data_IF_668710135708
#
_entry.id   IF_668710135708
#
_cell.length_a   1.000
_cell.length_b   1.000
_cell.length_c   1.000
_cell.angle_alpha   90.00
_cell.angle_beta   90.00
_cell.angle_gamma   90.00
#
_symmetry.space_group_name_H-M   'P 1'
#
loop_
_entity.id
_entity.type
_entity.pdbx_description
1 polymer ?
#
# COMPACT_ATOMS: atom_id res chain seq x y z
N UNK A 1 -10.91 4.10 15.34
CA UNK A 1 -11.49 4.39 13.98
C UNK A 1 -11.53 5.45 13.08
N UNK A 2 -12.05 6.71 13.41
CA UNK A 2 -11.75 7.93 12.64
C UNK A 2 -10.54 7.86 11.88
N UNK A 3 -9.33 7.34 12.62
CA UNK A 3 -8.14 8.26 11.65
C UNK A 3 -7.98 7.03 10.51
N UNK A 4 -7.81 5.27 10.89
CA UNK A 4 -8.24 4.14 9.92
C UNK A 4 -9.36 4.89 8.86
N UNK A 5 -10.67 5.16 9.20
CA UNK A 5 -11.24 5.90 7.78
C UNK A 5 -10.79 6.74 7.09
N UNK A 6 -10.28 7.95 8.11
CA UNK A 6 -9.48 9.61 7.38
C UNK A 6 -8.56 9.01 6.06
N UNK A 7 -7.74 8.03 7.01
CA UNK A 7 -6.66 7.56 5.84
C UNK A 7 -7.55 6.96 4.84
N UNK A 8 -8.20 6.07 4.73
CA UNK A 8 -8.78 5.11 3.65
C UNK A 8 -9.36 6.47 3.08
N UNK A 9 -10.49 6.86 3.08
CA UNK A 9 -10.77 8.51 2.26
C UNK A 9 -9.70 9.31 1.82
N UNK A 10 -8.41 9.49 2.45
CA UNK A 10 -7.70 10.34 1.74
C UNK A 10 -6.54 9.59 0.79
N UNK A 11 -6.66 8.62 1.24
CA UNK A 11 -5.49 6.97 0.18
C UNK A 11 -6.83 6.99 -1.13
N UNK A 12 -8.03 6.43 -0.80
CA UNK A 12 -9.11 6.17 -1.68
C UNK A 12 -8.97 7.63 -2.66
N UNK A 13 -9.16 9.06 -2.50
CA UNK A 13 -9.18 9.71 -3.20
C UNK A 13 -7.98 10.39 -4.20
N UNK A 14 -6.59 10.17 -3.70
CA UNK A 14 -5.24 9.80 -4.39
C UNK A 14 -5.38 8.53 -5.22
N UNK A 15 -6.14 7.53 -4.63
CA UNK A 15 -5.67 6.48 -5.77
C UNK A 15 -6.70 6.63 -6.94
N UNK A 16 -8.07 7.05 -6.59
CA UNK A 16 -8.83 7.70 -8.14
C UNK A 16 -8.10 8.93 -8.72
N UNK A 17 -7.21 9.88 -8.37
CA UNK A 17 -7.10 10.94 -9.32
C UNK A 17 -5.91 10.36 -9.77
N UNK A 18 -5.16 9.53 -9.40
CA UNK A 18 -3.82 8.83 -9.68
C UNK A 18 -4.42 8.02 -10.94
N UNK A 19 -5.62 7.19 -11.10
CA UNK A 19 -6.13 6.19 -12.23
C UNK A 19 -6.73 6.71 -13.35
N UNK A 20 -7.46 8.05 -12.95
CA UNK A 20 -7.77 8.52 -14.06
C UNK A 20 -6.46 9.51 -14.56
N UNK A 21 -5.71 9.77 -13.80
CA UNK A 21 -4.33 10.18 -14.61
C UNK A 21 -3.66 9.55 -15.54
N UNK A 22 -3.52 8.26 -15.08
CA UNK A 22 -2.99 7.17 -15.49
C UNK A 22 -4.07 6.71 -16.84
N UNK A 23 -5.34 6.64 -17.11
CA UNK A 23 -5.94 6.38 -18.04
C UNK A 23 -5.83 7.96 -18.92
N UNK A 24 -6.21 8.71 -18.25
CA UNK A 24 -5.53 10.00 -19.62
C UNK A 24 -4.41 9.93 -20.07
N UNK A 25 -3.49 9.48 -19.70
CA UNK A 25 -2.34 8.99 -20.74
C UNK A 25 -2.16 7.95 -21.54
N UNK A 26 -3.24 6.73 -21.58
CA UNK A 26 -3.76 6.34 -22.52
C UNK A 26 -4.28 6.53 -23.90
N UNK A 27 -4.45 7.89 -23.81
CA UNK A 27 -5.58 8.83 -24.90
C UNK A 27 -4.54 8.72 -25.83
N UNK A 28 -4.68 8.72 -27.15
CA UNK A 28 -3.84 8.90 -28.65
C UNK A 28 -3.73 10.50 -28.40
N UNK A 29 -1.84 10.95 -29.13
CA UNK A 29 -2.09 12.62 -29.07
C UNK A 29 -1.04 13.04 -28.19
N UNK A 30 -0.74 12.76 -27.19
CA UNK A 30 0.30 13.09 -25.88
C UNK A 30 2.11 12.93 -26.60
N UNK A 31 2.24 14.34 -26.37
CA UNK A 31 4.02 14.68 -26.19
C UNK A 31 4.63 14.01 -25.56
N UNK A 32 5.29 13.47 -26.29
CA UNK A 32 6.77 12.97 -25.11
C UNK A 32 7.55 13.72 -24.09
N UNK A 33 7.61 13.26 -22.83
CA UNK A 33 7.79 12.26 -21.96
C UNK A 33 7.03 11.57 -21.39
N UNK A 34 5.73 10.78 -22.27
CA UNK A 34 4.33 10.64 -21.51
C UNK A 34 4.74 9.24 -20.43
N UNK A 35 5.99 8.37 -20.66
CA UNK A 35 6.21 7.32 -20.41
C UNK A 35 6.50 7.68 -18.55
N UNK A 36 7.84 9.15 -18.44
CA UNK A 36 8.22 9.29 -16.82
C UNK A 36 6.90 9.58 -15.63
N UNK A 37 5.57 10.39 -16.48
CA UNK A 37 4.64 10.83 -15.99
C UNK A 37 3.38 9.42 -15.78
N UNK A 38 3.54 8.40 -16.69
CA UNK A 38 2.99 7.00 -16.33
C UNK A 38 3.76 6.28 -14.96
N UNK A 39 4.58 6.05 -14.98
CA UNK A 39 5.44 5.63 -14.06
C UNK A 39 4.84 6.09 -12.59
N UNK A 40 5.73 7.67 -12.30
CA UNK A 40 4.75 8.38 -11.34
C UNK A 40 3.34 7.98 -11.12
N UNK A 41 2.77 8.38 -12.22
CA UNK A 41 1.29 8.23 -11.96
C UNK A 41 0.99 6.47 -10.98
N UNK A 42 1.68 5.74 -11.72
CA UNK A 42 1.38 4.28 -11.31
C UNK A 42 1.86 4.03 -9.82
N UNK A 43 3.21 4.62 -9.67
CA UNK A 43 3.39 4.46 -7.90
C UNK A 43 3.04 5.10 -7.16
N UNK A 44 2.30 6.12 -7.61
CA UNK A 44 1.22 7.03 -6.63
C UNK A 44 0.12 6.20 -6.12
N UNK A 45 -0.22 5.44 -7.37
CA UNK A 45 -1.62 4.64 -7.66
C UNK A 45 -1.65 3.66 -6.80
N UNK A 46 -0.61 2.92 -6.70
CA UNK A 46 -0.37 1.52 -5.91
C UNK A 46 -0.15 2.06 -4.37
N UNK A 47 0.52 3.33 -3.89
CA UNK A 47 0.33 3.79 -2.86
C UNK A 47 0.08 4.12 -2.29
N UNK A 48 -1.01 5.13 -2.69
CA UNK A 48 -2.22 5.53 -2.24
C UNK A 48 -3.52 4.24 -1.77
N UNK A 49 -3.15 3.01 -2.81
CA UNK A 49 -3.99 1.91 -2.51
C UNK A 49 -3.78 1.18 -1.71
N UNK A 50 -2.11 1.12 -1.25
CA UNK A 50 -1.41 0.71 -0.13
C UNK A 50 -2.55 0.76 1.06
N UNK A 51 -2.44 2.71 1.44
CA UNK A 51 -2.87 3.18 2.03
C UNK A 51 -4.05 2.95 2.31
N UNK A 52 -4.76 3.11 1.29
CA UNK A 52 -6.44 3.03 1.33
C UNK A 52 -6.83 1.24 2.14
N UNK A 53 -6.34 0.85 1.46
CA UNK A 53 -6.35 -0.89 1.97
C UNK A 53 -6.36 -1.09 3.65
N UNK A 54 -4.81 -0.39 3.78
CA UNK A 54 -4.61 -0.40 5.39
C UNK A 54 -5.27 0.17 6.00
N UNK A 55 -5.62 1.19 5.96
CA UNK A 55 -6.68 2.25 6.38
C UNK A 55 -7.78 1.82 6.88
N UNK A 56 -8.66 0.94 5.95
CA UNK A 56 -9.80 -0.01 5.85
C UNK A 56 -9.53 -0.90 7.67
N UNK A 57 -8.61 -1.85 7.03
CA UNK A 57 -8.67 -2.83 8.05
C UNK A 57 -8.02 -2.28 9.38
N UNK A 58 -7.48 -1.36 9.66
CA UNK A 58 -7.13 -0.53 10.73
C UNK A 58 -8.18 0.26 11.31
N UNK A 59 -9.72 0.46 10.57
CA UNK A 59 -10.59 1.18 11.14
C UNK A 59 -10.89 0.10 11.99
N UNK A 60 -11.30 -1.37 10.71
CA UNK A 60 -12.23 -2.15 11.17
C UNK A 60 -11.70 -3.02 12.76
N UNK A 61 -10.39 -3.05 12.74
CA UNK A 61 -9.77 -3.71 14.21
C UNK A 61 -10.27 -2.61 15.35
N UNK A 62 -10.06 -1.14 14.99
CA UNK A 62 -10.00 -0.29 15.85
C UNK A 62 -11.59 -0.13 16.32
N UNK A 63 -12.72 -0.76 15.16
CA UNK A 63 -14.49 -0.70 15.61
C UNK A 63 -14.26 -1.86 16.57
N UNK A 64 -13.86 -2.87 16.01
CA UNK A 64 -13.91 -3.53 17.29
C UNK A 64 -13.42 -4.15 18.56
N UNK A 65 -12.43 -2.96 18.83
CA UNK A 65 -11.99 -2.38 20.00
C UNK A 65 -12.85 -1.63 20.64
N UNK A 66 -13.09 -0.68 19.87
CA UNK A 66 -14.26 0.21 20.40
C UNK A 66 -15.27 -0.38 20.82
N UNK A 67 -16.13 -1.39 20.16
CA UNK A 67 -17.27 -2.28 20.56
C UNK A 67 -17.02 -3.36 21.82
N UNK A 68 -16.03 -3.37 22.04
CA UNK A 68 -15.48 -3.90 23.44
C UNK A 68 -15.58 -3.04 24.68
N UNK A 69 -15.44 -1.72 24.32
CA UNK A 69 -15.57 -0.91 25.91
C UNK A 69 -16.76 0.04 25.75
N UNK A 70 -17.90 -0.50 25.29
CA UNK A 70 -18.49 0.68 25.25
C UNK A 70 -20.24 -0.18 25.76
N UNK A 71 -20.20 -1.16 26.69
CA UNK A 71 -21.17 -1.48 26.68
C UNK A 71 -21.67 -2.87 28.01
N UNK A 72 -22.87 -3.38 28.21
CA UNK A 72 -23.00 -4.27 29.42
C UNK A 72 -22.95 -5.95 28.82
N UNK A 73 -22.71 -6.05 27.52
CA UNK A 73 -22.52 -7.20 26.52
C UNK A 73 -21.06 -6.96 25.98
N UNK A 74 -19.99 -6.30 26.83
CA UNK A 74 -18.67 -5.87 25.88
C UNK A 74 -17.57 -7.34 25.83
N UNK A 75 -18.20 -8.17 27.04
CA UNK A 75 -17.48 -9.78 27.19
C UNK A 75 -18.49 -10.98 26.45
N UNK A 76 -18.29 -12.05 25.74
CA UNK A 76 -17.16 -11.21 24.86
C UNK A 76 -16.90 -10.31 23.71
N UNK A 77 -16.27 -9.79 22.97
CA UNK A 77 -16.31 -8.82 22.27
C UNK A 77 -17.27 -9.41 20.28
N UNK A 78 -18.36 -8.22 20.08
CA UNK A 78 -19.11 -9.00 19.32
C UNK A 78 -18.00 -10.06 17.97
N UNK A 79 -16.97 -9.08 17.74
CA UNK A 79 -16.07 -9.77 16.55
C UNK A 79 -15.77 -11.49 17.11
N UNK A 80 -15.58 -11.82 18.46
CA UNK A 80 -15.48 -12.84 18.88
C UNK A 80 -16.46 -13.82 18.99
N UNK A 81 -17.86 -13.61 19.46
CA UNK A 81 -19.34 -13.90 19.48
C UNK A 81 -19.60 -14.43 18.10
N UNK A 82 -19.75 -13.66 17.46
CA UNK A 82 -20.62 -13.98 16.27
C UNK A 82 -19.86 -15.02 15.02
N UNK A 83 -18.65 -14.73 15.39
CA UNK A 83 -17.87 -15.57 14.15
C UNK A 83 -17.60 -17.31 14.68
N UNK A 84 -18.40 -17.48 15.68
CA UNK A 84 -17.42 -19.05 16.26
C UNK A 84 -18.99 -19.91 16.94
N UNK A 85 -19.33 -21.17 17.03
CA UNK A 85 -20.00 -21.81 17.89
C UNK A 85 -19.63 -21.27 19.15
N UNK A 86 -21.23 -21.32 19.88
CA UNK A 86 -21.88 -21.75 21.30
C UNK A 86 -20.82 -21.65 21.73
N UNK A 87 -19.85 -22.96 21.74
CA UNK A 87 -19.40 -23.77 22.69
C UNK A 87 -18.17 -23.56 22.14
N UNK A 88 -17.27 -22.49 21.25
CA UNK A 88 -15.97 -21.75 21.14
C UNK A 88 -16.27 -20.75 22.34
N UNK A 89 -17.17 -19.96 22.04
CA UNK A 89 -17.57 -18.85 22.63
C UNK A 89 -17.74 -18.74 24.29
N UNK A 90 -18.34 -20.04 24.65
CA UNK A 90 -18.14 -20.27 26.03
C UNK A 90 -16.85 -20.18 26.98
N UNK A 91 -15.77 -20.34 26.31
CA UNK A 91 -15.00 -20.35 27.16
C UNK A 91 -13.38 -18.63 26.48
N UNK A 92 -13.81 -18.27 26.13
CA UNK A 92 -13.38 -17.27 25.13
C UNK A 92 -13.20 -16.18 26.53
N UNK A 93 -11.40 -15.71 26.72
CA UNK A 93 -11.17 -15.08 28.03
C UNK A 93 -11.33 -13.63 27.57
N UNK A 94 -10.37 -13.24 27.00
CA UNK A 94 -9.51 -12.00 26.46
C UNK A 94 -9.39 -11.85 24.70
N UNK A 95 -9.36 -10.48 24.48
CA UNK A 95 -9.17 -10.22 22.70
C UNK A 95 -7.50 -9.62 22.49
N UNK A 96 -6.53 -9.93 21.45
CA UNK A 96 -6.08 -9.34 21.44
C UNK A 96 -5.92 -8.44 19.89
N UNK A 97 -5.66 -7.03 19.48
CA UNK A 97 -5.44 -6.70 18.92
C UNK A 97 -4.00 -6.02 18.53
N UNK A 98 -3.74 -6.72 17.30
CA UNK A 98 -2.56 -6.30 16.53
C UNK A 98 -2.62 -5.51 15.56
N UNK A 99 -1.52 -4.38 15.43
CA UNK A 99 -1.57 -3.45 14.28
C UNK A 99 -0.56 -3.53 13.10
N UNK A 100 0.39 -4.77 13.49
CA UNK A 100 1.45 -5.19 12.16
C UNK A 100 1.80 -6.32 12.81
N UNK A 101 1.39 -7.51 12.26
CA UNK A 101 0.64 -7.44 11.09
C UNK A 101 -1.16 -7.07 11.57
N UNK A 102 -2.03 -6.27 10.82
CA UNK A 102 -3.59 -6.23 11.25
C UNK A 102 -4.09 -7.51 11.40
N UNK A 103 -4.74 -7.42 13.01
CA UNK A 103 -5.68 -8.83 13.50
C UNK A 103 -6.28 -8.52 15.03
N UNK A 104 -7.42 -9.07 14.52
CA UNK A 104 -8.40 -8.95 16.10
C UNK A 104 -8.14 -10.60 16.37
N UNK A 105 -7.39 -11.22 17.54
CA UNK A 105 -7.39 -12.38 17.71
C UNK A 105 -7.96 -12.55 19.03
N UNK A 106 -8.86 -13.83 19.22
CA UNK A 106 -9.88 -13.80 20.35
C UNK A 106 -9.08 -15.09 21.18
N UNK A 107 -8.74 -14.99 22.15
CA UNK A 107 -7.73 -15.64 23.07
C UNK A 107 -8.85 -16.67 24.20
N UNK A 108 -9.22 -18.00 24.39
CA UNK A 108 -9.42 -18.84 25.04
C UNK A 108 -8.88 -19.29 25.95
N UNK A 109 -9.42 -19.67 27.20
CA UNK A 109 -9.27 -19.52 28.66
C UNK A 109 -7.92 -20.63 28.68
N UNK A 110 -7.83 -22.18 27.92
CA UNK A 110 -7.14 -22.71 27.90
C UNK A 110 -5.81 -21.88 26.51
N UNK A 111 -5.56 -20.92 26.52
CA UNK A 111 -4.72 -20.09 25.96
C UNK A 111 -4.48 -20.16 24.33
N UNK A 112 -5.40 -20.94 23.86
CA UNK A 112 -5.92 -21.17 21.70
C UNK A 112 -6.17 -19.68 21.90
N UNK A 113 -5.45 -19.29 20.27
CA UNK A 113 -5.83 -18.02 19.94
C UNK A 113 -6.67 -18.46 17.99
N UNK A 114 -7.89 -18.19 18.13
CA UNK A 114 -8.84 -17.86 16.95
C UNK A 114 -8.56 -16.21 16.22
N UNK A 115 -8.25 -16.29 14.98
CA UNK A 115 -8.05 -15.07 14.15
C UNK A 115 -9.87 -15.02 14.38
N UNK A 116 -10.20 -13.81 14.60
CA UNK A 116 -11.58 -12.91 14.37
C UNK A 116 -12.18 -13.05 12.83
N UNK A 117 -11.11 -13.01 11.99
CA UNK A 117 -11.87 -13.03 10.68
C UNK A 117 -10.26 -13.27 9.42
N UNK A 118 -10.92 -13.82 8.66
CA UNK A 118 -9.77 -14.40 7.86
C UNK A 118 -9.57 -13.34 6.70
N UNK A 119 -10.19 -11.99 6.47
CA UNK A 119 -10.24 -10.45 5.64
C UNK A 119 -9.23 -9.71 6.26
N UNK A 120 -8.31 -9.78 7.34
CA UNK A 120 -7.06 -9.45 7.62
C UNK A 120 -6.16 -10.91 7.14
N UNK A 121 -5.75 -11.47 7.08
CA UNK A 121 -5.19 -12.18 6.16
C UNK A 121 -5.12 -11.46 4.72
N UNK A 122 -6.15 -11.29 3.79
CA UNK A 122 -5.95 -10.84 2.58
C UNK A 122 -5.68 -9.40 2.67
N UNK A 123 -6.61 -8.56 3.84
CA UNK A 123 -6.24 -7.28 3.69
C UNK A 123 -4.53 -7.18 3.84
N UNK A 124 -3.82 -7.74 4.29
CA UNK A 124 -2.39 -7.24 5.17
C UNK A 124 -1.62 -8.23 3.92
N UNK A 125 -1.91 -9.21 2.70
CA UNK A 125 -1.66 -9.74 1.72
C UNK A 125 -1.66 -8.54 0.20
N UNK A 126 -2.99 -7.91 0.58
CA UNK A 126 -3.04 -7.16 -0.70
C UNK A 126 -2.41 -5.83 -0.34
N UNK A 127 -2.00 -5.09 0.96
CA UNK A 127 -1.32 -4.04 1.42
C UNK A 127 -0.53 -4.22 0.86
N UNK A 128 0.33 -5.50 1.40
CA UNK A 128 2.07 -5.73 1.25
C UNK A 128 1.92 -5.76 -0.41
N UNK A 129 1.41 -6.39 -0.97
CA UNK A 129 1.61 -6.57 -2.47
C UNK A 129 1.66 -4.91 -3.36
N UNK A 130 0.58 -4.05 -3.07
CA UNK A 130 0.66 -2.92 -3.42
C UNK A 130 1.76 -1.86 -3.00
N UNK A 131 2.62 -2.38 -1.69
CA UNK A 131 3.42 -1.59 -1.52
C UNK A 131 4.80 -2.20 -1.93
N UNK A 132 4.91 -3.64 -2.53
CA UNK A 132 6.00 -3.96 -2.99
C UNK A 132 6.25 -3.54 -4.38
N UNK A 133 4.89 -3.24 -5.00
CA UNK A 133 4.54 -2.78 -6.37
C UNK A 133 4.75 -1.41 -6.33
N UNK A 134 4.53 -0.87 -5.71
CA UNK A 134 5.42 0.85 -5.46
C UNK A 134 6.81 1.09 -5.24
N UNK A 135 7.18 0.04 -4.40
CA UNK A 135 8.68 0.07 -4.68
C UNK A 135 9.63 -0.23 -5.64
N UNK A 136 9.23 -1.20 -6.34
CA UNK A 136 9.45 -1.99 -7.87
C UNK A 136 9.40 -0.73 -8.57
N UNK A 137 8.84 0.42 -9.19
CA UNK A 137 8.21 1.41 -9.55
C UNK A 137 8.77 2.39 -9.20
N UNK A 138 9.07 2.83 -8.30
CA UNK A 138 10.15 3.83 -7.58
C UNK A 138 11.67 3.33 -8.25
N UNK A 139 11.97 1.96 -8.16
CA UNK A 139 13.30 1.54 -8.26
C UNK A 139 13.61 1.73 -9.79
N UNK A 140 12.67 1.07 -10.49
CA UNK A 140 12.92 1.15 -11.66
C UNK A 140 13.02 2.66 -12.34
N UNK A 141 12.12 3.64 -11.97
CA UNK A 141 12.08 4.93 -12.22
C UNK A 141 13.71 5.48 -12.59
N UNK A 142 14.02 5.17 -10.99
CA UNK A 142 15.72 5.57 -10.96
C UNK A 142 16.42 5.37 -11.43
N UNK A 143 16.35 3.35 -11.57
CA UNK A 143 17.15 3.08 -12.98
C UNK A 143 17.50 3.88 -13.74
N UNK A 144 16.30 3.70 -14.77
CA UNK A 144 15.43 4.41 -15.80
C UNK A 144 16.13 5.56 -16.19
N UNK A 145 16.15 6.39 -15.63
CA UNK A 145 16.56 8.46 -15.54
C UNK A 145 18.10 7.43 -15.14
N UNK A 146 19.23 6.85 -14.45
CA UNK A 146 20.20 6.79 -14.21
C UNK A 146 20.90 5.96 -15.98
N UNK A 147 20.45 5.53 -16.36
CA UNK A 147 20.53 4.97 -17.37
C UNK A 147 20.28 5.70 -18.58
N UNK A 148 19.70 6.49 -18.58
CA UNK A 148 19.82 7.64 -19.55
C UNK A 148 20.78 9.05 -19.29
N UNK A 149 20.72 9.04 -17.99
CA UNK A 149 22.29 10.09 -17.98
C UNK A 149 23.43 9.68 -18.31
N UNK A 150 23.95 8.33 -18.24
CA UNK A 150 24.80 7.77 -18.32
C UNK A 150 25.14 7.43 -20.28
N UNK A 151 24.11 7.11 -20.80
CA UNK A 151 24.06 7.28 -22.25
C UNK A 151 24.25 8.96 -22.61
N UNK A 152 23.62 9.74 -22.04
CA UNK A 152 23.58 11.25 -22.62
C UNK A 152 25.31 11.73 -22.27
N UNK A 153 26.00 11.19 -21.69
CA UNK A 153 27.28 11.34 -21.09
C UNK A 153 28.45 10.97 -21.78
N UNK A 154 27.95 9.60 -22.80
CA UNK A 154 28.72 9.12 -23.44
C UNK A 154 28.45 9.72 -24.98
N UNK A 155 27.56 9.98 -25.32
CA UNK A 155 27.22 10.68 -26.52
C UNK A 155 28.00 12.22 -26.41
N UNK A 156 27.77 13.04 -25.48
CA UNK A 156 29.02 14.29 -24.94
C UNK A 156 30.32 13.66 -25.44
N UNK A 157 30.86 12.67 -24.74
CA UNK A 157 32.23 12.25 -24.42
C UNK A 157 32.65 12.06 -26.04
N UNK A 158 31.63 11.20 -26.68
CA UNK A 158 32.22 11.12 -28.07
C UNK A 158 32.28 12.18 -29.32
N UNK A 159 31.40 13.38 -28.96
CA UNK A 159 31.38 14.56 -29.51
C UNK A 159 32.88 15.12 -29.39
N UNK A 160 33.13 15.42 -28.56
CA UNK A 160 34.30 16.17 -28.55
C UNK A 160 35.93 15.27 -28.89
N UNK A 161 36.01 14.37 -29.00
CA UNK A 161 37.02 13.73 -29.44
C UNK A 161 37.48 13.75 -31.16
N UNK A 162 37.06 14.43 -31.87
CA UNK A 162 37.37 14.82 -33.19
C UNK A 162 37.81 15.87 -33.32
N UNK A 163 37.49 17.04 -32.35
CA UNK A 163 38.09 18.96 -32.62
C UNK A 163 38.91 18.70 -31.82
N UNK A 164 40.02 18.18 -30.96
CA UNK A 164 40.92 18.22 -30.51
C UNK A 164 41.76 18.04 -30.88
N UNK A 165 41.61 17.11 -32.50
CA UNK A 165 43.17 16.34 -32.93
C UNK A 165 43.05 17.84 -33.85
N UNK A 166 42.16 18.55 -34.27
CA UNK A 166 42.11 19.68 -35.50
C UNK A 166 42.64 20.88 -35.01
N UNK A 167 42.52 21.20 -34.13
CA UNK A 167 43.08 22.75 -33.29
C UNK A 167 44.90 22.80 -33.20
N UNK A 168 45.25 20.90 -32.73
CA UNK A 168 46.60 20.89 -32.68
C UNK A 168 47.54 20.62 -33.87
N UNK A 169 46.91 21.43 -35.32
CA UNK A 169 47.85 21.50 -36.24
C UNK A 169 47.71 22.54 -36.94
N UNK A 170 47.18 23.55 -36.01
CA UNK A 170 47.42 25.22 -36.80
C UNK A 170 48.50 26.00 -35.64
#
# INVERSE_FOLDING_TARGET
MLVGLAVFVLCGIGALIALLGVIGVALPGRPQPWQKHLVHRAAWLTASAAGAVYGLGLASVLASEHEFGNGADSIPAPACRDGFDEATVQYLSHHRASYLPLRFDCVRDDGTVYASSPSYTWLNGLSFTLAVCCALLVIGAGYATELRARREARVSAGTEAPRSAADAQR
#
